data_IF_151459728635
#
_entry.id   IF_151459728635
#
_cell.length_a   1.000
_cell.length_b   1.000
_cell.length_c   1.000
_cell.angle_alpha   90.00
_cell.angle_beta   90.00
_cell.angle_gamma   90.00
#
_symmetry.space_group_name_H-M   'P 1'
#
loop_
_entity.id
_entity.type
_entity.pdbx_description
1 polymer ?
#
# COMPACT_ATOMS: atom_id res chain seq x y z
N UNK A 1 33.16 -20.37 2.37
CA UNK A 1 32.56 -20.52 3.71
C UNK A 1 32.35 -19.84 4.48
N UNK A 2 32.93 -18.53 4.61
CA UNK A 2 33.03 -17.08 5.00
C UNK A 2 31.97 -16.32 4.73
N UNK A 3 31.68 -16.69 3.46
CA UNK A 3 30.38 -15.29 2.49
C UNK A 3 29.08 -15.94 2.93
N UNK A 4 29.21 -17.49 2.85
CA UNK A 4 27.74 -18.55 3.29
C UNK A 4 27.35 -18.27 4.84
N UNK A 5 28.05 -18.32 5.76
CA UNK A 5 28.51 -18.02 7.17
C UNK A 5 27.68 -16.34 7.16
N UNK A 6 28.49 -15.24 6.72
CA UNK A 6 28.28 -14.12 6.80
C UNK A 6 26.96 -13.90 6.61
N UNK A 7 26.22 -14.65 5.01
CA UNK A 7 24.91 -14.70 4.46
C UNK A 7 23.72 -15.38 5.36
N UNK A 8 24.27 -16.15 6.25
CA UNK A 8 23.42 -16.66 7.34
C UNK A 8 23.55 -16.02 8.54
N UNK A 9 24.03 -15.52 8.91
CA UNK A 9 24.33 -14.28 10.25
C UNK A 9 23.23 -12.99 9.69
N UNK A 10 23.51 -12.54 8.51
CA UNK A 10 22.66 -11.69 8.09
C UNK A 10 21.22 -12.20 8.21
N UNK A 11 20.60 -13.20 7.80
CA UNK A 11 19.54 -13.61 7.29
C UNK A 11 18.64 -14.03 9.25
N UNK A 12 19.83 -14.19 9.91
CA UNK A 12 19.48 -14.36 11.54
C UNK A 12 18.83 -13.19 12.15
N UNK A 13 19.82 -12.43 11.75
CA UNK A 13 19.55 -10.84 12.34
C UNK A 13 18.07 -10.26 11.55
N UNK A 14 17.93 -9.94 10.60
CA UNK A 14 17.03 -9.69 9.48
C UNK A 14 16.01 -10.26 9.97
N UNK A 15 15.87 -11.75 10.81
CA UNK A 15 14.38 -12.54 10.88
C UNK A 15 14.52 -11.92 12.14
N UNK A 16 15.20 -11.92 13.16
CA UNK A 16 14.96 -11.29 14.59
C UNK A 16 14.44 -9.86 14.50
N UNK A 17 15.01 -9.09 13.72
CA UNK A 17 14.91 -7.77 13.80
C UNK A 17 13.10 -7.83 13.06
N UNK A 18 12.74 -8.26 12.15
CA UNK A 18 11.49 -8.61 12.06
C UNK A 18 10.00 -9.13 12.75
N UNK A 19 10.85 -10.36 13.17
CA UNK A 19 9.68 -10.91 14.07
C UNK A 19 9.53 -9.73 15.46
N UNK A 20 10.77 -9.25 16.07
CA UNK A 20 10.43 -8.79 17.44
C UNK A 20 9.63 -7.34 17.38
N UNK A 21 10.21 -6.91 15.99
CA UNK A 21 9.24 -5.87 15.38
C UNK A 21 7.58 -5.92 14.94
N UNK A 22 7.06 -7.00 14.88
CA UNK A 22 6.10 -7.54 14.18
C UNK A 22 5.59 -7.81 15.85
N UNK A 23 6.44 -8.64 16.66
CA UNK A 23 5.41 -8.96 17.92
C UNK A 23 5.72 -7.54 18.92
N UNK A 24 6.32 -6.66 18.55
CA UNK A 24 6.38 -5.21 19.31
C UNK A 24 4.83 -5.10 18.83
N UNK A 25 4.69 -4.72 17.70
CA UNK A 25 3.38 -4.11 16.91
C UNK A 25 2.37 -4.66 17.39
N UNK A 26 2.13 -6.08 17.42
CA UNK A 26 0.93 -6.93 17.53
C UNK A 26 0.85 -7.02 19.46
N UNK A 27 1.98 -7.37 20.06
CA UNK A 27 1.35 -7.05 21.19
C UNK A 27 1.32 -5.62 21.99
N UNK A 28 1.32 -4.68 21.19
CA UNK A 28 1.49 -3.04 21.80
C UNK A 28 -0.16 -2.89 21.25
N UNK A 29 -0.60 -3.51 20.29
CA UNK A 29 -1.90 -3.45 19.80
C UNK A 29 -3.06 -4.68 20.58
N UNK A 30 -2.53 -5.41 20.95
CA UNK A 30 -3.58 -6.29 22.39
C UNK A 30 -3.35 -5.66 23.61
N UNK A 31 -2.60 -5.43 23.93
CA UNK A 31 -2.24 -4.58 24.95
C UNK A 31 -3.34 -3.31 25.04
N UNK A 32 -3.34 -2.42 24.23
CA UNK A 32 -4.14 -1.38 24.12
C UNK A 32 -5.76 -2.00 24.23
N UNK A 33 -5.74 -3.03 23.34
CA UNK A 33 -7.16 -3.53 23.21
C UNK A 33 -7.60 -3.91 24.88
N UNK A 34 -6.89 -4.70 25.75
CA UNK A 34 -6.93 -5.00 26.68
C UNK A 34 -6.86 -4.08 27.89
N UNK A 35 -6.29 -2.69 27.75
CA UNK A 35 -6.84 -1.25 28.60
C UNK A 35 -8.01 -0.85 28.27
N UNK A 36 -8.42 -0.63 26.96
CA UNK A 36 -9.45 -0.11 27.14
C UNK A 36 -10.75 -1.27 27.54
N UNK A 37 -10.68 -2.32 27.02
CA UNK A 37 -11.82 -3.14 27.74
C UNK A 37 -11.51 -3.18 29.08
N UNK A 38 -10.69 -2.92 29.79
CA UNK A 38 -10.51 -2.61 31.25
C UNK A 38 -10.76 -1.78 32.05
N UNK A 39 -10.59 -0.66 31.30
CA UNK A 39 -11.04 0.61 31.36
C UNK A 39 -13.08 0.44 31.15
N UNK A 40 -13.56 0.08 29.95
CA UNK A 40 -14.80 -0.34 30.05
C UNK A 40 -15.67 -0.62 31.10
N UNK A 41 -14.95 -1.72 31.64
CA UNK A 41 -15.03 -2.97 32.61
C UNK A 41 -15.37 -1.79 34.05
N UNK A 42 -14.78 -0.88 34.30
CA UNK A 42 -14.88 0.47 35.45
C UNK A 42 -14.19 -0.53 36.36
N UNK A 43 -13.39 -0.91 36.43
CA UNK A 43 -12.01 -1.50 37.39
C UNK A 43 -10.97 0.09 38.01
N UNK A 44 -10.71 0.01 39.19
CA UNK A 44 -10.45 1.46 39.56
C UNK A 44 -8.54 1.11 39.22
N UNK A 45 -8.10 0.15 39.57
CA UNK A 45 -6.79 -0.48 39.44
C UNK A 45 -5.93 0.17 38.52
N UNK A 46 -6.39 0.28 37.23
CA UNK A 46 -5.87 0.48 35.86
C UNK A 46 -6.49 1.96 35.12
N UNK A 47 -6.69 2.86 36.18
CA UNK A 47 -6.97 4.28 35.50
C UNK A 47 -5.56 4.74 35.07
N UNK A 48 -5.31 4.84 34.30
CA UNK A 48 -4.27 5.68 33.02
C UNK A 48 -4.27 7.30 34.38
N UNK A 49 -2.85 7.37 34.45
CA UNK A 49 -2.62 8.83 34.61
C UNK A 49 -3.40 10.20 34.13
N UNK A 50 -3.77 11.31 33.58
CA UNK A 50 -4.54 12.23 32.83
C UNK A 50 -2.85 12.40 31.85
N UNK A 51 -3.23 12.57 30.67
CA UNK A 51 -2.58 13.19 29.83
C UNK A 51 -2.15 14.52 30.26
N UNK A 52 -1.45 15.10 29.88
CA UNK A 52 -0.99 16.63 30.08
C UNK A 52 -1.98 17.36 28.91
N UNK A 53 -2.75 18.14 29.38
CA UNK A 53 -4.08 18.85 28.84
C UNK A 53 -4.27 18.58 26.69
N UNK A 54 -5.20 18.76 26.45
CA UNK A 54 -5.52 19.03 25.28
C UNK A 54 -6.16 17.71 24.41
N UNK A 55 -6.91 16.37 25.47
CA UNK A 55 -7.78 15.51 24.38
C UNK A 55 -9.28 15.26 25.56
N UNK A 56 -10.22 15.69 24.62
CA UNK A 56 -11.35 15.31 25.17
C UNK A 56 -12.18 13.80 24.80
N UNK A 57 -12.28 12.99 25.26
CA UNK A 57 -13.28 11.96 24.95
C UNK A 57 -14.64 11.57 24.50
N UNK A 58 -14.17 11.17 23.33
CA UNK A 58 -15.83 10.63 22.81
C UNK A 58 -15.34 9.37 21.93
N UNK A 59 -15.25 8.28 22.44
CA UNK A 59 -15.34 6.69 22.05
C UNK A 59 -16.18 6.42 22.99
N UNK A 60 -17.03 6.72 23.45
CA UNK A 60 -18.13 6.02 23.77
C UNK A 60 -19.16 5.93 22.90
N UNK A 61 -19.30 6.71 21.93
CA UNK A 61 -20.42 6.88 20.78
C UNK A 61 -20.54 6.17 19.79
N UNK A 62 -19.28 5.62 19.04
CA UNK A 62 -19.17 5.57 17.79
C UNK A 62 -18.82 3.49 17.41
N UNK A 63 -18.97 2.80 18.35
CA UNK A 63 -19.34 0.92 18.60
C UNK A 63 -20.86 0.75 18.39
N UNK A 64 -21.91 1.72 18.39
CA UNK A 64 -22.84 1.34 18.12
C UNK A 64 -23.33 1.35 16.51
N UNK A 65 -22.70 2.51 15.97
CA UNK A 65 -22.89 2.62 14.39
C UNK A 65 -22.75 1.65 13.18
N UNK A 66 -21.61 0.59 14.15
CA UNK A 66 -20.94 -0.24 12.86
C UNK A 66 -22.00 -1.36 12.78
N UNK A 67 -23.11 -1.71 13.48
CA UNK A 67 -23.93 -2.70 13.50
C UNK A 67 -25.64 -2.66 13.05
N UNK A 68 -25.44 -1.16 12.81
CA UNK A 68 -26.65 -1.35 11.78
C UNK A 68 -26.26 -0.09 10.71
N UNK A 69 -26.88 -0.53 9.32
CA UNK A 69 -26.11 -0.40 8.47
C UNK A 69 -26.45 0.94 8.56
N UNK A 70 -25.84 2.34 8.49
CA UNK A 70 -26.52 3.66 8.37
C UNK A 70 -26.50 3.86 6.92
N UNK A 71 -27.44 3.66 6.42
CA UNK A 71 -27.45 4.34 4.86
C UNK A 71 -26.66 5.70 4.61
N UNK A 72 -25.93 5.76 3.75
CA UNK A 72 -25.66 6.81 3.75
C UNK A 72 -26.11 7.65 2.81
N UNK A 73 -26.58 9.04 3.73
CA UNK A 73 -27.18 10.09 3.49
C UNK A 73 -26.04 11.17 2.52
N UNK A 74 -26.08 10.75 1.18
CA UNK A 74 -25.04 12.08 0.69
C UNK A 74 -26.11 13.22 0.08
N UNK A 75 -25.73 14.30 1.18
CA UNK A 75 -26.37 15.44 0.77
C UNK A 75 -25.62 15.96 -0.42
N UNK A 76 -26.91 16.60 -1.78
CA UNK A 76 -26.19 16.60 -2.82
C UNK A 76 -25.13 18.27 -2.80
N UNK A 77 -23.65 18.01 -3.19
CA UNK A 77 -22.92 18.97 -2.92
C UNK A 77 -21.50 19.08 -2.03
N UNK A 78 -21.47 17.79 -1.37
CA UNK A 78 -20.58 17.33 -0.32
C UNK A 78 -19.32 16.61 -1.29
N UNK A 79 -17.85 17.13 -0.74
CA UNK A 79 -16.90 17.14 -1.23
C UNK A 79 -16.05 15.74 -1.74
N UNK A 80 -15.85 15.53 -2.52
CA UNK A 80 -15.51 13.82 -2.81
C UNK A 80 -14.28 12.87 -1.68
N UNK A 81 -14.48 11.89 -1.18
CA UNK A 81 -14.07 11.14 -0.20
C UNK A 81 -12.48 11.08 -0.44
N UNK A 82 -11.91 10.78 0.43
CA UNK A 82 -10.03 10.59 0.56
C UNK A 82 -9.59 9.10 0.45
N UNK A 83 -9.48 8.48 -0.35
CA UNK A 83 -9.51 6.85 -0.05
C UNK A 83 -7.73 6.91 0.89
N UNK A 84 -7.20 6.38 1.62
CA UNK A 84 -5.84 6.21 2.09
C UNK A 84 -5.76 4.53 2.01
N UNK A 85 -4.89 4.12 0.73
CA UNK A 85 -4.47 2.87 0.22
C UNK A 85 -3.11 2.34 0.70
N UNK A 86 -3.44 1.53 1.74
CA UNK A 86 -1.63 0.93 2.61
C UNK A 86 -1.00 -0.14 1.52
N UNK A 87 -0.13 -0.24 1.83
CA UNK A 87 1.41 -1.05 0.86
C UNK A 87 1.24 -2.63 1.95
N UNK A 88 2.60 -3.24 1.45
CA UNK A 88 2.65 -4.27 1.87
C UNK A 88 2.61 -3.98 3.47
N UNK A 89 2.22 -6.05 4.03
CA UNK A 89 1.45 -5.88 5.54
C UNK A 89 1.38 -4.40 5.96
N UNK A 90 0.06 -3.61 5.19
CA UNK A 90 -0.47 -2.60 6.07
C UNK A 90 -1.97 -3.16 5.94
N UNK A 91 -2.93 -2.48 6.47
CA UNK A 91 -4.19 -2.80 7.43
C UNK A 91 -5.31 -1.45 7.19
N UNK A 92 -6.63 -1.69 6.74
CA UNK A 92 -7.55 -1.00 7.39
C UNK A 92 -7.96 -0.30 8.83
N UNK A 93 -8.91 0.45 8.74
CA UNK A 93 -9.05 1.07 9.90
C UNK A 93 -10.55 -0.23 11.12
N UNK A 94 -9.75 -0.11 12.06
CA UNK A 94 -10.70 -1.25 12.84
C UNK A 94 -9.61 -2.29 12.90
N UNK A 95 -8.50 -2.86 12.40
CA UNK A 95 -7.67 -3.43 12.41
C UNK A 95 -6.42 -3.38 13.53
N UNK A 96 -5.88 -4.58 13.76
CA UNK A 96 -5.29 -4.55 14.97
C UNK A 96 -5.04 -3.23 16.35
N UNK A 97 -6.48 -3.90 16.80
CA UNK A 97 -7.09 -3.38 18.01
C UNK A 97 -7.08 -1.66 17.99
N UNK A 98 -7.77 -1.51 16.41
CA UNK A 98 -7.98 0.31 16.26
C UNK A 98 -6.78 1.18 16.09
N UNK A 99 -5.55 -0.03 15.92
CA UNK A 99 -4.35 0.98 15.52
C UNK A 99 -4.54 1.48 14.05
N UNK A 100 -3.80 2.96 14.08
CA UNK A 100 -3.94 3.31 12.92
C UNK A 100 -2.50 2.96 11.49
N UNK A 101 -2.78 2.69 11.02
CA UNK A 101 -1.79 2.59 9.63
C UNK A 101 -0.91 3.62 9.23
N UNK A 102 -2.04 5.00 9.08
CA UNK A 102 -1.82 6.05 8.40
C UNK A 102 -1.53 6.88 9.68
N UNK A 103 -1.14 6.36 11.08
CA UNK A 103 -1.07 6.88 12.06
C UNK A 103 -2.17 8.21 12.94
N UNK A 104 -3.45 7.99 11.82
CA UNK A 104 -4.68 9.26 12.46
C UNK A 104 -4.61 10.02 11.38
N UNK A 105 -3.72 9.86 10.23
CA UNK A 105 -4.34 11.19 8.80
C UNK A 105 -6.12 11.17 9.14
N UNK A 106 -6.32 9.66 8.97
CA UNK A 106 -7.85 9.72 8.52
C UNK A 106 -9.08 10.03 9.90
N UNK A 107 -8.28 10.79 10.56
CA UNK A 107 -8.84 11.71 11.64
C UNK A 107 -8.96 13.48 11.51
N UNK A 108 -8.00 13.43 10.03
CA UNK A 108 -7.65 15.05 9.75
C UNK A 108 -9.05 15.86 8.85
N UNK A 109 -9.71 14.72 8.57
CA UNK A 109 -11.11 15.15 7.69
C UNK A 109 -11.90 13.93 7.80
N UNK A 110 -13.88 14.57 7.51
CA UNK A 110 -14.99 13.93 8.12
C UNK A 110 -14.66 12.84 6.91
N UNK A 111 -14.30 13.09 5.53
CA UNK A 111 -14.61 11.81 4.42
C UNK A 111 -13.58 11.13 4.27
N UNK A 112 -13.00 10.37 5.11
CA UNK A 112 -12.02 9.86 5.13
C UNK A 112 -12.25 8.03 5.22
N UNK A 113 -11.90 7.73 4.20
CA UNK A 113 -12.08 5.78 3.68
C UNK A 113 -10.69 5.11 3.72
N UNK A 114 -10.67 4.29 4.62
CA UNK A 114 -9.17 3.35 4.99
C UNK A 114 -9.40 2.09 4.66
N UNK A 115 -9.38 1.49 3.37
CA UNK A 115 -9.85 -0.10 3.31
C UNK A 115 -9.22 -1.23 3.90
N UNK A 116 -10.00 -1.86 4.28
CA UNK A 116 -9.11 -3.17 4.66
C UNK A 116 -8.64 -4.41 3.76
N UNK A 117 -7.42 -4.06 2.49
CA UNK A 117 -7.23 -5.19 1.38
C UNK A 117 -6.08 -5.83 1.78
N UNK A 118 -6.06 -7.11 0.97
CA UNK A 118 -5.22 -8.05 1.56
C UNK A 118 -3.47 -7.84 1.37
N UNK A 119 -3.34 -7.71 2.75
CA UNK A 119 -1.80 -7.46 3.09
C UNK A 119 -0.71 -8.10 2.09
N UNK A 120 -1.02 -8.62 1.41
CA UNK A 120 0.12 -9.48 0.72
C UNK A 120 -0.20 -10.22 -0.33
N UNK A 121 -1.57 -9.88 -0.69
CA UNK A 121 -1.93 -10.73 -2.44
C UNK A 121 -1.26 -9.50 -3.17
N UNK A 122 -1.72 -9.93 -4.65
CA UNK A 122 -1.15 -9.05 -5.66
C UNK A 122 -1.78 -8.15 -5.72
N UNK A 123 -0.89 -7.30 -6.55
CA UNK A 123 -2.08 -5.86 -6.85
C UNK A 123 -2.53 -5.70 -7.70
N UNK A 124 -3.28 -6.91 -8.55
CA UNK A 124 -4.25 -7.01 -9.35
C UNK A 124 -5.35 -7.29 -8.13
N UNK A 125 -5.33 -8.30 -7.71
CA UNK A 125 -6.40 -8.58 -6.74
C UNK A 125 -6.89 -7.29 -5.67
N UNK A 126 -5.70 -6.89 -4.62
CA UNK A 126 -5.74 -5.62 -4.38
C UNK A 126 -7.25 -4.49 -4.74
N UNK A 127 -6.39 -4.62 -6.44
CA UNK A 127 -6.98 -3.46 -6.74
C UNK A 127 -8.92 -3.86 -7.18
N UNK A 128 -9.01 -5.44 -6.99
CA UNK A 128 -10.10 -5.75 -7.48
C UNK A 128 -10.86 -5.65 -6.09
N UNK A 129 -10.42 -6.13 -5.27
CA UNK A 129 -11.05 -5.96 -3.46
C UNK A 129 -11.08 -4.46 -3.37
N UNK A 130 -10.38 -2.93 -3.68
CA UNK A 130 -10.39 -1.92 -3.61
C UNK A 130 -12.00 -0.93 -4.41
N UNK A 131 -12.04 -1.78 -5.23
CA UNK A 131 -13.38 -1.61 -6.34
C UNK A 131 -14.83 -2.16 -5.40
N UNK A 132 -14.55 -3.01 -4.75
CA UNK A 132 -15.62 -4.01 -4.44
C UNK A 132 -15.85 -3.08 -2.90
N UNK A 133 -14.77 -2.56 -2.33
CA UNK A 133 -14.93 -2.19 -0.91
C UNK A 133 -15.85 -0.80 -1.25
N UNK A 134 -15.34 0.01 -2.65
CA UNK A 134 -15.97 1.17 -2.05
C UNK A 134 -17.45 1.04 -2.80
N UNK A 135 -17.23 -0.03 -3.95
CA UNK A 135 -19.05 0.11 -4.61
C UNK A 135 -20.02 -0.80 -4.23
N UNK A 136 -19.29 -1.55 -3.23
CA UNK A 136 -20.30 -2.94 -2.81
C UNK A 136 -20.21 -4.34 -3.94
N UNK A 137 -20.90 -5.72 -3.19
CA UNK A 137 -20.88 -6.45 -4.08
C UNK A 137 -19.67 -7.68 -3.34
N UNK A 138 -20.18 -8.84 -4.26
CA UNK A 138 -18.70 -9.63 -4.36
C UNK A 138 -18.19 -9.16 -5.67
N UNK A 139 -16.60 -9.02 -4.36
CA UNK A 139 -15.22 -9.33 -5.42
C UNK A 139 -14.91 -10.20 -6.08
N UNK A 140 -15.24 -10.18 -7.64
CA UNK A 140 -15.06 -10.29 -8.93
C UNK A 140 -13.31 -10.44 -9.17
N UNK A 141 -12.13 -11.44 -9.27
CA UNK A 141 -10.94 -11.51 -9.40
C UNK A 141 -10.90 -11.16 -11.04
N UNK A 142 -12.04 -11.66 -11.55
CA UNK A 142 -11.58 -11.93 -13.15
C UNK A 142 -11.39 -13.72 -13.51
N UNK A 143 -12.11 -13.88 -14.74
CA UNK A 143 -12.12 -15.36 -14.80
C UNK A 143 -10.89 -16.31 -15.71
N UNK A 144 -10.34 -14.92 -16.32
CA UNK A 144 -8.94 -15.55 -16.91
C UNK A 144 -7.50 -15.66 -15.44
N UNK A 145 -7.92 -14.23 -15.15
CA UNK A 145 -6.76 -14.05 -13.76
C UNK A 145 -6.66 -15.33 -13.08
N UNK A 146 -7.80 -15.61 -12.28
CA UNK A 146 -8.13 -16.99 -11.66
C UNK A 146 -7.95 -18.17 -12.00
N UNK A 147 -7.89 -18.24 -13.56
CA UNK A 147 -7.52 -19.69 -14.17
C UNK A 147 -6.39 -19.77 -14.16
N UNK A 148 -5.60 -18.69 -14.40
CA UNK A 148 -4.12 -18.22 -14.43
C UNK A 148 -2.92 -18.40 -13.39
N UNK A 149 -3.67 -17.97 -12.02
CA UNK A 149 -2.85 -18.09 -11.06
C UNK A 149 -3.70 -19.38 -10.15
N UNK A 150 -4.63 -19.88 -10.19
CA UNK A 150 -5.46 -21.12 -9.48
C UNK A 150 -5.87 -20.72 -8.33
N UNK A 151 -7.17 -19.96 -8.67
CA UNK A 151 -7.65 -19.60 -7.06
C UNK A 151 -9.10 -18.96 -7.18
N UNK A 152 -10.05 -19.06 -6.12
CA UNK A 152 -11.35 -18.69 -6.77
C UNK A 152 -10.95 -17.35 -7.18
N UNK A 153 -12.82 -17.63 -8.34
CA UNK A 153 -12.92 -16.23 -9.43
C UNK A 153 -13.39 -15.11 -8.07
N UNK A 154 -14.05 -15.38 -7.43
CA UNK A 154 -15.43 -14.62 -6.09
C UNK A 154 -14.89 -15.09 -5.05
N UNK A 155 -14.30 -13.39 -4.96
CA UNK A 155 -13.61 -13.47 -2.91
C UNK A 155 -15.02 -13.18 -1.65
N UNK A 156 -14.22 -11.96 -1.24
CA UNK A 156 -15.20 -11.68 0.09
C UNK A 156 -16.60 -11.08 -0.50
N UNK A 157 -17.45 -10.48 0.37
CA UNK A 157 -18.98 -9.86 -0.01
C UNK A 157 -18.86 -8.61 0.82
N UNK A 158 -18.91 -7.35 -0.03
CA UNK A 158 -19.33 -6.21 0.77
C UNK A 158 -20.86 -6.18 0.53
N UNK A 159 -21.48 -6.21 1.80
CA UNK A 159 -22.92 -6.11 1.23
C UNK A 159 -23.37 -4.70 1.23
N UNK A 160 -22.77 -3.70 1.47
CA UNK A 160 -22.86 -2.10 1.21
C UNK A 160 -21.46 -1.45 1.10
N UNK A 161 -21.26 -0.78 0.04
CA UNK A 161 -20.38 -0.37 -0.01
C UNK A 161 -19.88 0.77 -0.06
N UNK A 162 -18.98 1.39 1.16
CA UNK A 162 -18.53 2.11 1.40
C UNK A 162 -18.70 3.57 0.47
N UNK A 163 -18.59 3.67 -0.62
CA UNK A 163 -19.25 4.21 -1.37
C UNK A 163 -20.10 4.01 -2.91
N UNK A 164 -21.08 3.75 -2.39
CA UNK A 164 -21.63 2.90 -3.65
C UNK A 164 -22.13 4.09 -4.67
N UNK A 165 -22.38 5.30 -4.53
CA UNK A 165 -22.83 6.40 -5.32
C UNK A 165 -21.33 7.06 -6.28
N UNK A 166 -20.35 6.08 -6.17
CA UNK A 166 -19.39 6.37 -6.97
C UNK A 166 -18.95 6.04 -8.53
N UNK A 167 -19.10 7.14 -9.24
CA UNK A 167 -18.98 7.16 -10.18
C UNK A 167 -18.05 8.64 -11.06
N UNK A 168 -18.29 8.89 -12.17
CA UNK A 168 -17.75 9.97 -12.92
C UNK A 168 -18.23 11.73 -12.25
N UNK A 169 -19.37 11.73 -12.08
CA UNK A 169 -20.32 12.76 -11.14
C UNK A 169 -20.23 12.98 -9.57
N UNK A 170 -19.55 11.43 -9.05
CA UNK A 170 -19.38 11.44 -7.60
C UNK A 170 -17.70 10.84 -7.52
N UNK A 171 -16.56 11.20 -8.25
CA UNK A 171 -15.28 11.21 -8.29
C UNK A 171 -14.69 10.72 -7.06
N UNK A 172 -13.67 10.43 -6.75
CA UNK A 172 -12.54 9.93 -5.65
C UNK A 172 -11.33 10.39 -5.58
N UNK A 173 -10.84 10.75 -4.13
CA UNK A 173 -9.73 11.02 -4.30
C UNK A 173 -8.29 9.88 -3.86
N UNK A 174 -7.65 9.29 -4.17
CA UNK A 174 -6.55 8.41 -3.59
C UNK A 174 -5.54 8.97 -3.07
N UNK A 175 -5.09 8.27 -1.87
CA UNK A 175 -3.51 8.57 -1.40
C UNK A 175 -3.16 7.38 -1.36
N UNK A 176 -2.01 6.46 -2.44
CA UNK A 176 -1.27 5.53 -1.88
C UNK A 176 0.07 5.45 -1.62
N UNK A 177 0.09 4.92 -0.28
CA UNK A 177 1.25 4.27 0.49
C UNK A 177 1.84 3.13 -0.20
N UNK A 178 3.42 3.02 -0.23
CA UNK A 178 4.19 2.23 -0.86
C UNK A 178 3.49 1.30 -2.15
N UNK A 179 3.20 0.35 -2.35
CA UNK A 179 2.26 -0.47 -3.07
C UNK A 179 1.02 0.02 -3.35
N UNK A 180 0.26 0.65 -2.27
CA UNK A 180 -0.88 1.21 -2.45
C UNK A 180 -1.25 2.02 -3.37
N UNK A 181 -0.16 2.79 -3.63
CA UNK A 181 -0.11 3.77 -4.94
C UNK A 181 -0.57 2.62 -6.25
N UNK A 182 0.48 1.78 -6.55
CA UNK A 182 0.23 0.44 -7.66
C UNK A 182 -0.97 0.22 -7.77
N UNK A 183 -1.92 -0.30 -6.67
CA UNK A 183 -3.11 -0.67 -6.27
C UNK A 183 -3.72 0.33 -7.31
N UNK A 184 -4.18 1.57 -6.89
CA UNK A 184 -4.73 2.46 -7.17
C UNK A 184 -4.40 2.79 -8.97
N UNK A 185 -3.10 2.65 -9.11
CA UNK A 185 -3.04 2.63 -10.78
C UNK A 185 -3.53 1.89 -11.61
N UNK A 186 -3.10 0.78 -11.20
CA UNK A 186 -3.96 -0.74 -12.18
C UNK A 186 -5.19 -0.80 -11.47
N UNK A 187 -6.10 -0.45 -10.55
CA UNK A 187 -7.20 -0.01 -10.30
C UNK A 187 -8.09 1.25 -11.49
N UNK A 188 -7.19 2.36 -11.76
CA UNK A 188 -7.66 3.31 -12.78
C UNK A 188 -7.70 2.86 -13.95
N UNK A 189 -6.68 2.05 -14.53
CA UNK A 189 -6.41 1.59 -15.38
C UNK A 189 -7.63 0.80 -15.77
N UNK A 190 -8.35 -0.05 -14.94
CA UNK A 190 -9.28 -1.41 -15.27
C UNK A 190 -10.71 -0.37 -15.00
N UNK A 191 -10.88 0.05 -14.54
CA UNK A 191 -11.62 1.62 -14.46
C UNK A 191 -11.72 2.20 -15.94
N UNK A 192 -11.29 2.26 -16.46
CA UNK A 192 -10.69 3.01 -18.03
C UNK A 192 -11.36 2.06 -19.18
N UNK A 193 -10.74 0.73 -19.31
CA UNK A 193 -10.67 -0.75 -19.79
C UNK A 193 -12.54 -1.14 -19.50
N UNK A 194 -12.91 -0.50 -18.28
CA UNK A 194 -14.40 -1.05 -18.26
C UNK A 194 -14.68 -2.81 -17.53
N UNK A 195 -13.38 -3.17 -17.00
CA UNK A 195 -13.07 -4.23 -16.45
C UNK A 195 -14.30 -4.68 -15.04
N UNK A 196 -14.71 -4.24 -14.45
CA UNK A 196 -15.81 -4.62 -13.92
C UNK A 196 -17.08 -4.78 -13.99
N UNK A 197 -17.61 -5.75 -14.89
CA UNK A 197 -19.09 -6.16 -15.26
C UNK A 197 -20.35 -5.63 -14.82
N UNK A 198 -21.08 -4.77 -15.74
CA UNK A 198 -22.02 -4.66 -14.53
C UNK A 198 -21.98 -3.23 -13.88
N UNK A 199 -21.04 -2.57 -14.54
CA UNK A 199 -20.35 -1.14 -14.17
C UNK A 199 -20.43 -0.51 -15.26
N UNK A 200 -21.02 1.03 -15.64
CA UNK A 200 -20.05 1.32 -16.90
C UNK A 200 -18.63 2.54 -15.84
N UNK A 201 -18.17 1.92 -16.01
CA UNK A 201 -16.64 2.55 -15.35
C UNK A 201 -16.11 3.29 -16.88
N UNK A 202 -15.32 4.16 -15.58
CA UNK A 202 -14.34 5.20 -16.28
C UNK A 202 -13.02 5.65 -15.75
N UNK A 203 -12.16 6.47 -16.36
CA UNK A 203 -11.29 6.50 -15.89
C UNK A 203 -11.57 7.92 -14.84
N UNK A 204 -12.56 8.84 -15.64
CA UNK A 204 -12.96 10.19 -14.77
C UNK A 204 -13.54 9.62 -13.35
N UNK A 205 -13.85 8.76 -12.88
CA UNK A 205 -14.31 7.75 -11.56
C UNK A 205 -13.09 8.19 -10.68
N UNK A 206 -11.78 8.27 -11.31
CA UNK A 206 -10.65 9.31 -10.16
C UNK A 206 -10.24 10.85 -10.56
N UNK A 207 -10.65 10.97 -9.38
CA UNK A 207 -10.11 12.52 -9.52
C UNK A 207 -8.31 13.20 -9.46
N UNK A 208 -7.97 12.49 -8.42
CA UNK A 208 -6.49 12.44 -8.46
C UNK A 208 -5.92 11.35 -7.53
N UNK A 209 -4.62 10.77 -7.77
CA UNK A 209 -3.72 10.24 -7.14
C UNK A 209 -2.75 10.50 -6.76
N UNK A 210 -2.18 10.39 -5.13
CA UNK A 210 -1.51 10.94 -4.23
C UNK A 210 -0.60 9.68 -3.90
N UNK A 211 0.69 9.55 -4.10
CA UNK A 211 1.85 8.61 -4.11
C UNK A 211 1.95 8.86 -3.06
N UNK A 212 2.57 8.39 -1.85
CA UNK A 212 3.62 8.56 -0.82
C UNK A 212 4.31 7.56 -0.73
N UNK A 213 5.55 7.72 -0.52
CA UNK A 213 6.80 6.52 -1.16
C UNK A 213 5.92 5.76 -1.89
N UNK A 214 5.38 5.87 -2.83
CA UNK A 214 5.05 4.68 -3.73
C UNK A 214 5.72 3.86 -4.65
N UNK A 215 5.79 2.32 -4.43
CA UNK A 215 6.36 1.81 -5.61
C UNK A 215 6.27 1.63 -7.29
N UNK A 216 6.29 2.52 -7.49
CA UNK A 216 5.69 3.12 -8.91
C UNK A 216 7.03 2.49 -9.93
N UNK A 217 8.00 1.98 -9.76
CA UNK A 217 8.83 1.21 -10.44
C UNK A 217 9.70 -0.10 -9.99
N UNK A 218 9.12 -0.52 -9.04
CA UNK A 218 9.62 -1.45 -8.30
C UNK A 218 10.56 -1.47 -7.38
N UNK A 219 11.24 -2.60 -7.08
CA UNK A 219 12.41 -2.02 -5.56
C UNK A 219 13.16 -2.88 -5.65
N UNK A 220 14.78 -2.66 -5.50
CA UNK A 220 15.70 -3.64 -5.22
C UNK A 220 15.59 -4.28 -3.89
N UNK A 221 14.93 -3.70 -3.08
CA UNK A 221 14.70 -4.64 -1.65
C UNK A 221 14.41 -5.96 -1.90
N UNK A 222 13.31 -6.52 -2.90
CA UNK A 222 13.02 -7.74 -2.91
C UNK A 222 13.74 -8.71 -3.24
N UNK A 223 14.58 -8.58 -4.02
CA UNK A 223 16.22 -8.72 -4.33
C UNK A 223 16.93 -9.67 -3.17
N UNK A 224 17.09 -8.47 -1.86
CA UNK A 224 18.09 -8.81 -0.42
C UNK A 224 17.00 -9.47 0.39
N UNK A 225 15.22 -9.33 0.23
CA UNK A 225 14.94 -10.11 1.17
C UNK A 225 14.32 -11.62 0.83
N UNK A 226 14.92 -11.72 -0.33
CA UNK A 226 15.21 -13.24 -1.28
C UNK A 226 14.54 -13.46 -2.79
N UNK A 227 13.75 -12.36 -3.70
CA UNK A 227 13.61 -12.94 -5.00
C UNK A 227 14.63 -12.89 -5.91
N UNK A 228 14.45 -13.60 -6.40
CA UNK A 228 15.70 -13.94 -8.14
C UNK A 228 15.71 -12.82 -8.68
N UNK A 229 16.90 -12.55 -8.95
CA UNK A 229 16.64 -11.61 -10.29
C UNK A 229 16.55 -11.82 -11.52
N UNK A 230 16.42 -12.98 -12.12
CA UNK A 230 16.60 -14.00 -13.04
C UNK A 230 15.30 -13.65 -13.87
N UNK A 231 14.27 -13.80 -12.82
CA UNK A 231 13.05 -13.93 -13.49
C UNK A 231 11.90 -13.12 -12.88
N UNK A 232 12.92 -12.32 -11.50
CA UNK A 232 11.66 -11.48 -10.59
C UNK A 232 10.76 -11.82 -9.35
N UNK A 233 9.85 -13.27 -9.96
CA UNK A 233 9.22 -14.12 -9.35
C UNK A 233 9.59 -15.64 -8.55
N UNK A 234 10.45 -15.93 -8.55
CA UNK A 234 11.07 -17.25 -7.71
C UNK A 234 11.90 -16.86 -6.76
N UNK A 235 11.77 -17.34 -5.50
CA UNK A 235 12.19 -17.12 -4.47
C UNK A 235 13.73 -18.01 -4.03
N UNK A 236 15.14 -17.31 -3.10
CA UNK A 236 16.17 -18.23 -3.11
C UNK A 236 15.51 -19.19 -2.17
N UNK A 237 16.51 -20.58 -2.26
CA UNK A 237 16.16 -21.56 -1.04
C UNK A 237 16.73 -20.99 0.52
N UNK A 238 17.03 -20.08 0.55
CA UNK A 238 17.36 -19.95 1.80
C UNK A 238 17.80 -18.23 2.20
N UNK A 239 16.51 -17.16 2.64
CA UNK A 239 16.20 -15.91 2.61
C UNK A 239 14.89 -15.82 3.34
N UNK A 240 14.82 -14.49 3.64
CA UNK A 240 13.87 -13.78 4.56
C UNK A 240 12.55 -14.20 4.14
N UNK A 241 12.25 -14.09 3.01
CA UNK A 241 11.10 -14.52 2.37
C UNK A 241 10.56 -15.55 2.37
N UNK A 242 11.15 -16.75 2.52
CA UNK A 242 10.98 -18.08 2.45
C UNK A 242 10.71 -18.23 4.30
N UNK A 243 11.11 -17.51 5.23
CA UNK A 243 10.90 -17.75 6.76
C UNK A 243 8.96 -16.89 6.35
N UNK A 244 8.79 -16.08 6.13
CA UNK A 244 7.86 -14.92 5.90
C UNK A 244 6.52 -16.01 4.83
N UNK A 245 6.91 -16.70 3.73
CA UNK A 245 6.34 -17.79 3.45
C UNK A 245 5.43 -18.78 3.79
N UNK A 246 6.60 -19.24 4.94
CA UNK A 246 6.23 -20.25 6.32
C UNK A 246 5.66 -20.04 7.01
N UNK A 247 5.72 -18.83 7.37
CA UNK A 247 5.02 -18.20 8.86
C UNK A 247 3.53 -17.98 7.93
N UNK A 248 3.50 -17.61 6.57
CA UNK A 248 1.97 -17.00 6.01
C UNK A 248 0.76 -18.79 5.71
N UNK A 249 1.91 -19.01 5.32
CA UNK A 249 1.62 -21.05 4.95
C UNK A 249 0.12 -21.62 5.84
N UNK A 250 1.56 -21.29 6.97
CA UNK A 250 0.89 -21.97 8.31
C UNK A 250 -0.45 -20.72 9.17
N UNK A 251 -0.25 -19.71 8.92
CA UNK A 251 -0.98 -19.10 9.42
C UNK A 251 -2.71 -19.20 8.80
N UNK A 252 -2.40 -19.03 7.11
CA UNK A 252 -3.51 -19.41 6.56
C UNK A 252 -4.30 -20.84 6.50
N UNK A 253 -3.26 -21.66 7.13
CA UNK A 253 -3.74 -22.95 6.88
C UNK A 253 -4.82 -22.97 7.93
N UNK A 254 -4.06 -22.68 9.48
CA UNK A 254 -4.56 -22.83 11.06
C UNK A 254 -6.03 -21.77 10.48
N UNK A 255 -6.32 -21.15 9.71
CA UNK A 255 -7.40 -20.72 9.43
C UNK A 255 -8.47 -20.12 10.69
N UNK A 256 -7.47 -20.11 11.93
CA UNK A 256 -7.66 -19.12 13.13
C UNK A 256 -9.15 -17.72 13.10
N UNK A 257 -10.41 -17.72 13.26
CA UNK A 257 -11.74 -17.05 12.88
C UNK A 257 -10.75 -15.54 13.86
N UNK A 258 -10.55 -15.46 15.17
CA UNK A 258 -10.52 -14.31 15.88
C UNK A 258 -9.62 -14.10 15.10
N UNK A 259 -8.10 -14.42 14.79
CA UNK A 259 -6.79 -13.86 14.56
C UNK A 259 -6.96 -13.63 13.26
N UNK A 260 -7.78 -14.11 12.22
CA UNK A 260 -7.99 -13.24 10.46
C UNK A 260 -8.44 -12.18 10.96
N UNK A 261 -9.59 -11.63 11.62
CA UNK A 261 -10.47 -10.46 12.23
C UNK A 261 -9.53 -9.77 12.37
N UNK A 262 -8.31 -10.38 13.71
CA UNK A 262 -7.52 -9.05 13.95
C UNK A 262 -6.28 -8.39 12.99
N UNK A 263 -5.75 -9.37 12.07
CA UNK A 263 -5.47 -9.08 11.15
C UNK A 263 -5.32 -9.69 9.91
N UNK A 264 -5.76 -9.60 9.04
CA UNK A 264 -5.71 -10.84 7.11
C UNK A 264 -4.39 -10.85 6.16
N UNK A 265 -3.79 -11.34 6.00
CA UNK A 265 -3.01 -11.49 4.86
C UNK A 265 -3.52 -11.63 3.37
N UNK A 266 -4.82 -12.06 3.53
CA UNK A 266 -5.77 -11.45 2.25
C UNK A 266 -5.92 -12.63 1.43
N UNK A 267 -5.23 -14.24 2.16
CA UNK A 267 -5.11 -15.17 1.07
C UNK A 267 -6.73 -15.78 1.02
N UNK A 268 -7.49 -15.48 1.03
CA UNK A 268 -8.98 -16.26 1.48
C UNK A 268 -9.08 -17.16 0.33
N UNK A 269 -9.05 -16.40 -1.22
CA UNK A 269 -9.66 -16.77 -1.92
C UNK A 269 -8.93 -17.81 -2.40
N UNK A 270 -7.72 -18.13 -2.31
CA UNK A 270 -7.18 -19.45 -2.53
C UNK A 270 -7.04 -20.84 -1.37
N UNK A 271 -7.97 -20.52 -0.70
CA UNK A 271 -8.62 -21.73 -0.37
C UNK A 271 -7.56 -22.55 0.84
N UNK A 272 -6.71 -22.04 1.57
CA UNK A 272 -5.42 -22.54 2.23
C UNK A 272 -6.16 -23.40 3.24
N UNK A 273 -7.33 -23.29 3.92
CA UNK A 273 -7.68 -23.68 5.12
C UNK A 273 -8.14 -25.13 5.69
N UNK A 274 -6.89 -25.34 6.44
CA UNK A 274 -7.02 -26.74 6.78
C UNK A 274 -8.32 -27.54 6.95
N UNK A 275 -9.39 -27.24 6.77
CA UNK A 275 -10.81 -27.59 6.55
C UNK A 275 -10.90 -28.03 4.76
N UNK A 276 -10.19 -27.13 4.24
CA UNK A 276 -10.15 -27.23 2.87
C UNK A 276 -9.45 -28.04 2.48
N UNK A 277 -7.95 -28.07 2.37
CA UNK A 277 -6.80 -28.99 2.08
C UNK A 277 -6.22 -30.00 3.01
N UNK A 278 -6.52 -29.76 4.43
CA UNK A 278 -6.05 -31.11 4.71
C UNK A 278 -4.75 -30.93 5.49
N UNK A 279 -3.91 -32.00 5.76
CA UNK A 279 -2.67 -31.54 5.95
C UNK A 279 -1.75 -32.60 5.00
N UNK A 280 -2.52 -33.02 3.42
CA UNK A 280 -2.04 -33.59 2.30
C UNK A 280 -1.50 -32.34 2.11
N UNK A 281 -2.37 -30.98 1.73
CA UNK A 281 -2.37 -29.86 1.28
C UNK A 281 -1.64 -28.80 1.89
N UNK A 282 -1.46 -29.11 3.26
CA UNK A 282 0.03 -27.96 3.67
C UNK A 282 1.31 -28.80 3.31
N UNK A 283 1.19 -30.04 2.81
CA UNK A 283 2.95 -30.31 2.38
C UNK A 283 2.25 -30.26 0.77
N UNK A 284 1.85 -30.10 0.28
CA UNK A 284 1.95 -29.33 -1.35
C UNK A 284 2.13 -27.52 -1.07
N UNK A 285 1.62 -26.69 -0.24
CA UNK A 285 1.93 -25.54 0.17
C UNK A 285 3.17 -25.55 0.57
N UNK A 286 3.55 -26.18 1.66
CA UNK A 286 5.03 -25.76 2.47
C UNK A 286 6.19 -26.28 0.36
N UNK A 287 5.71 -27.43 0.34
CA UNK A 287 6.84 -27.96 -1.36
C UNK A 287 6.70 -27.07 -2.74
N UNK A 288 5.52 -26.30 -2.15
CA UNK A 288 5.49 -25.04 -3.12
C UNK A 288 4.80 -25.47 -4.88
N UNK A 289 4.06 -26.57 -4.46
CA UNK A 289 3.23 -27.00 -5.60
C UNK A 289 1.69 -26.11 -6.26
N UNK A 290 1.49 -25.63 -4.68
CA UNK A 290 0.50 -24.90 -4.65
C UNK A 290 0.47 -23.50 -4.14
N UNK A 291 -0.57 -22.73 -4.07
CA UNK A 291 -1.12 -21.51 -3.48
C UNK A 291 -0.24 -19.90 -3.80
N UNK A 292 -0.62 -19.11 -3.55
CA UNK A 292 0.07 -17.56 -4.46
C UNK A 292 1.57 -17.38 -4.37
N UNK A 293 2.27 -18.21 -3.44
CA UNK A 293 3.84 -18.33 -3.52
C UNK A 293 4.37 -19.25 -4.73
N UNK A 294 3.61 -20.26 -4.72
CA UNK A 294 4.04 -21.10 -6.44
C UNK A 294 3.39 -20.20 -7.67
N UNK A 295 2.08 -19.64 -7.72
CA UNK A 295 2.01 -19.37 -8.87
C UNK A 295 2.43 -17.77 -8.89
N UNK A 296 3.08 -17.37 -7.96
CA UNK A 296 3.47 -15.79 -8.11
C UNK A 296 2.66 -14.91 -7.85
N UNK A 297 1.63 -15.21 -7.70
CA UNK A 297 0.28 -13.95 -7.47
C UNK A 297 -0.09 -13.54 -5.95
N UNK A 298 1.15 -12.95 -5.54
CA UNK A 298 1.42 -12.16 -4.60
C UNK A 298 2.14 -11.19 -4.39
N UNK A 299 2.40 -10.26 -3.46
CA UNK A 299 2.47 -8.56 -3.87
C UNK A 299 4.25 -8.60 -4.26
N UNK A 300 5.18 -9.61 -3.89
CA UNK A 300 6.48 -9.49 -3.69
C UNK A 300 6.63 -9.53 -5.47
N UNK A 301 6.53 -10.27 -6.45
CA UNK A 301 6.73 -10.24 -7.64
C UNK A 301 6.82 -8.88 -8.39
N UNK A 302 5.30 -8.38 -8.25
CA UNK A 302 4.28 -7.32 -8.71
C UNK A 302 5.64 -6.10 -8.29
N UNK A 303 6.37 -6.30 -7.39
CA UNK A 303 7.42 -5.50 -6.61
C UNK A 303 8.96 -5.38 -7.04
N UNK A 304 9.07 -6.30 -7.78
CA UNK A 304 10.32 -6.54 -8.61
C UNK A 304 10.48 -5.55 -9.91
N UNK A 305 11.38 -5.06 -9.99
CA UNK A 305 11.72 -3.86 -10.99
C UNK A 305 10.73 -4.64 -12.53
N UNK A 306 11.15 -6.11 -12.31
CA UNK A 306 10.66 -6.83 -13.86
C UNK A 306 8.93 -6.65 -13.58
N UNK A 307 8.60 -6.87 -12.68
CA UNK A 307 7.30 -7.07 -12.41
C UNK A 307 6.21 -5.59 -12.72
N UNK A 308 7.00 -4.76 -11.70
CA UNK A 308 6.84 -3.57 -11.75
C UNK A 308 6.49 -2.75 -13.62
N UNK A 309 7.28 -3.03 -14.28
CA UNK A 309 7.80 -2.76 -15.54
C UNK A 309 6.72 -3.65 -16.25
N UNK A 310 6.18 -4.62 -15.99
CA UNK A 310 5.14 -5.28 -16.88
C UNK A 310 3.76 -4.76 -16.48
N UNK A 311 3.31 -4.66 -14.99
CA UNK A 311 2.39 -3.89 -14.76
C UNK A 311 2.52 -2.59 -15.89
N UNK A 312 3.44 -1.76 -15.67
CA UNK A 312 3.69 -0.44 -16.34
C UNK A 312 3.04 -0.17 -17.88
N UNK A 313 3.68 -1.64 -18.12
CA UNK A 313 3.68 -1.50 -19.54
C UNK A 313 2.02 -1.38 -19.97
N UNK A 314 1.27 -1.83 -19.17
CA UNK A 314 -0.47 -1.67 -19.70
C UNK A 314 -1.26 -0.35 -18.80
N UNK A 315 -0.42 0.48 -18.05
CA UNK A 315 -0.99 1.46 -17.43
C UNK A 315 -0.43 2.81 -17.83
N UNK A 316 -1.90 3.99 -17.89
CA UNK A 316 -1.63 4.90 -18.45
C UNK A 316 -1.66 6.09 -17.52
N UNK A 317 -1.13 6.96 -17.56
CA UNK A 317 -1.37 8.54 -17.36
C UNK A 317 -2.63 9.28 -17.96
N UNK A 318 -3.76 9.01 -17.21
CA UNK A 318 -5.26 9.90 -17.63
C UNK A 318 -5.12 11.75 -17.99
N UNK A 319 -5.67 12.09 -18.56
CA UNK A 319 -5.39 13.28 -19.02
C UNK A 319 -6.33 14.11 -17.68
N UNK A 320 -7.33 13.69 -17.15
CA UNK A 320 -8.19 14.63 -16.68
C UNK A 320 -7.75 14.46 -15.35
N UNK A 321 -6.47 13.31 -14.31
CA UNK A 321 -6.63 13.13 -13.12
C UNK A 321 -5.26 13.88 -12.47
N UNK A 322 -5.29 14.30 -11.09
CA UNK A 322 -4.62 15.19 -10.99
C UNK A 322 -3.56 14.13 -10.41
N UNK A 323 -2.27 14.03 -10.49
CA UNK A 323 -1.10 12.74 -9.82
C UNK A 323 -0.22 13.47 -9.19
N UNK A 324 0.24 13.19 -7.44
CA UNK A 324 1.07 13.68 -7.04
C UNK A 324 2.05 11.85 -6.27
N UNK A 325 3.39 12.82 -6.31
CA UNK A 325 4.50 11.86 -5.57
C UNK A 325 5.27 12.78 -4.53
N UNK A 326 5.30 12.01 -3.45
CA UNK A 326 6.26 12.42 -2.10
C UNK A 326 6.98 11.24 -2.34
N UNK A 327 8.39 11.38 -3.51
CA UNK A 327 9.12 10.47 -2.80
C UNK A 327 10.36 10.60 -1.79
N UNK A 328 10.49 9.71 -0.98
CA UNK A 328 11.33 9.83 0.53
C UNK A 328 12.64 9.18 0.51
N UNK A 329 13.46 9.26 1.10
CA UNK A 329 14.91 9.30 0.99
C UNK A 329 16.39 9.19 2.47
N UNK A 330 16.64 8.46 2.61
CA UNK A 330 17.14 8.62 3.99
C UNK A 330 19.32 8.34 3.65
N UNK A 331 19.40 8.68 2.27
CA UNK A 331 20.67 8.57 1.81
C UNK A 331 21.28 9.94 2.06
N UNK A 332 22.69 10.16 1.64
CA UNK A 332 23.15 11.15 1.07
C UNK A 332 24.37 10.55 0.66
N UNK A 333 25.18 11.39 -0.27
CA UNK A 333 26.44 11.14 -0.88
C UNK A 333 27.45 12.03 -0.22
N UNK A 334 28.51 10.97 0.48
CA UNK A 334 30.07 11.07 0.38
C UNK A 334 30.89 10.49 -0.29
N UNK A 335 32.04 11.87 -0.48
CA UNK A 335 33.03 10.86 -1.85
C UNK A 335 32.92 10.57 -2.72
N UNK A 336 31.43 10.89 -3.49
CA UNK A 336 30.88 9.97 -4.49
C UNK A 336 30.19 8.81 -4.21
N UNK A 337 29.99 8.09 -2.90
CA UNK A 337 29.07 7.14 -2.47
C UNK A 337 28.46 7.28 -1.77
N UNK A 338 27.21 6.58 -2.31
CA UNK A 338 25.95 6.85 -1.65
C UNK A 338 25.65 5.95 0.00
N UNK A 339 25.30 6.94 1.10
CA UNK A 339 25.76 5.93 2.10
C UNK A 339 24.38 6.26 3.15
N UNK A 340 23.81 6.00 3.99
CA UNK A 340 22.31 5.72 5.12
C UNK A 340 23.25 7.43 5.46
N UNK A 341 21.73 8.82 5.59
CA UNK A 341 22.02 9.59 5.92
C UNK A 341 22.31 10.21 7.24
N UNK A 342 21.43 9.08 8.31
CA UNK A 342 22.10 9.23 9.61
C UNK A 342 21.27 8.13 10.48
N UNK A 343 21.95 7.82 11.36
CA UNK A 343 21.84 6.21 12.22
C UNK A 343 20.55 6.46 12.52
N UNK A 344 20.32 7.53 13.73
CA UNK A 344 19.24 7.92 14.62
C UNK A 344 17.59 8.34 13.49
N UNK A 345 18.18 8.99 12.90
CA UNK A 345 17.07 9.42 11.58
C UNK A 345 16.32 8.40 11.05
N UNK A 346 17.00 7.39 10.47
CA UNK A 346 16.34 5.66 10.21
C UNK A 346 15.56 5.15 11.35
N UNK A 347 14.51 4.27 10.87
CA UNK A 347 13.97 3.43 11.93
C UNK A 347 14.77 2.09 11.90
N UNK A 348 15.29 1.89 13.47
CA UNK A 348 16.36 0.65 13.31
C UNK A 348 16.09 -0.84 12.39
N UNK A 349 14.22 -0.97 12.35
CA UNK A 349 14.10 -2.37 11.65
C UNK A 349 14.25 -1.48 9.99
N UNK A 350 14.76 -0.60 9.39
CA UNK A 350 15.00 0.04 7.89
C UNK A 350 16.65 -0.07 7.89
N UNK A 351 17.36 0.43 8.81
CA UNK A 351 18.64 0.91 8.86
C UNK A 351 19.53 -0.03 8.36
N UNK A 352 19.65 -1.41 8.47
CA UNK A 352 20.29 -2.35 7.49
C UNK A 352 19.94 -2.50 6.14
N UNK A 353 18.58 -2.24 5.57
CA UNK A 353 17.87 -2.29 4.25
C UNK A 353 18.37 -0.70 3.44
N UNK A 354 18.24 0.46 4.37
CA UNK A 354 18.95 1.30 3.71
C UNK A 354 20.17 1.06 3.43
N UNK A 355 21.17 0.63 4.43
CA UNK A 355 22.84 -0.06 3.49
C UNK A 355 23.04 -0.50 2.73
N UNK A 356 22.09 -1.47 2.76
CA UNK A 356 22.01 -2.81 1.76
C UNK A 356 21.68 -2.12 0.84
N UNK A 357 20.25 -1.17 0.57
CA UNK A 357 20.30 -0.57 -0.89
C UNK A 357 21.08 -0.01 -1.77
N UNK A 358 21.93 1.24 -0.54
CA UNK A 358 23.03 1.61 -1.12
C UNK A 358 24.19 0.90 -2.25
N UNK A 359 24.41 -0.49 -1.57
CA UNK A 359 25.22 -1.33 -1.99
C UNK A 359 24.91 -2.70 -3.11
N UNK A 360 23.72 -2.25 -3.45
CA UNK A 360 22.92 -3.24 -4.86
C UNK A 360 23.82 -2.84 -5.87
N UNK A 361 24.10 -3.86 -6.64
CA UNK A 361 24.80 -4.43 -7.90
C UNK A 361 24.05 -5.20 -8.11
N UNK A 362 23.48 -5.46 -9.38
CA UNK A 362 22.48 -6.35 -10.33
C UNK A 362 23.57 -7.28 -10.58
N UNK A 363 23.39 -8.51 -10.56
CA UNK A 363 24.01 -10.20 -11.45
C UNK A 363 24.64 -9.63 -12.42
N UNK A 364 25.79 -10.02 -12.65
CA UNK A 364 26.56 -9.79 -14.43
C UNK A 364 26.01 -10.59 -15.19
N UNK A 365 25.46 -11.64 -14.42
CA UNK A 365 25.13 -13.00 -15.11
C UNK A 365 23.58 -13.10 -15.58
N UNK A 366 22.78 -12.11 -14.98
CA UNK A 366 21.38 -11.92 -14.97
C UNK A 366 21.18 -10.71 -16.36
N UNK A 367 20.40 -11.03 -17.41
CA UNK A 367 20.18 -10.04 -18.02
C UNK A 367 19.44 -8.74 -17.21
N UNK A 368 19.99 -7.51 -17.64
CA UNK A 368 19.50 -6.06 -17.21
C UNK A 368 17.94 -6.30 -17.62
N UNK A 369 17.29 -6.06 -16.27
CA UNK A 369 15.75 -5.85 -16.36
C UNK A 369 15.13 -4.76 -17.32
N UNK A 370 15.72 -3.93 -17.49
CA UNK A 370 15.22 -3.07 -18.83
C UNK A 370 16.67 -1.98 -19.26
N UNK A 371 16.15 -2.14 -21.14
CA UNK A 371 17.33 -1.34 -21.59
C UNK A 371 17.97 0.03 -20.95
N UNK A 372 19.00 0.50 -20.66
CA UNK A 372 19.53 1.08 -20.08
C UNK A 372 19.45 1.00 -18.01
N UNK A 373 19.50 0.30 -17.98
CA UNK A 373 19.54 -0.31 -16.08
C UNK A 373 20.73 0.66 -15.92
N UNK A 374 21.08 1.25 -14.45
CA UNK A 374 22.29 1.72 -14.20
C UNK A 374 22.18 1.30 -12.55
N UNK A 375 22.74 0.82 -12.09
CA UNK A 375 22.57 0.41 -10.48
C UNK A 375 23.22 2.35 -9.61
N UNK A 376 23.47 2.56 -10.38
CA UNK A 376 24.25 4.22 -9.58
C UNK A 376 22.25 5.11 -9.24
N UNK A 377 21.17 4.81 -10.27
CA UNK A 377 20.05 5.41 -10.32
C UNK A 377 19.37 4.92 -9.45
N UNK A 378 19.76 3.49 -8.64
CA UNK A 378 19.09 3.22 -7.20
C UNK A 378 19.46 2.63 -6.10
N UNK A 379 20.43 3.89 -6.05
CA UNK A 379 21.36 3.93 -4.91
C UNK A 379 20.56 4.69 -3.47
N UNK A 380 19.71 5.80 -3.95
CA UNK A 380 18.87 6.92 -3.12
C UNK A 380 17.58 5.56 -2.80
N UNK A 381 17.60 5.86 -1.20
CA UNK A 381 16.35 5.27 -0.62
C UNK A 381 16.01 5.54 0.20
N UNK A 382 14.94 4.93 0.73
CA UNK A 382 14.24 5.00 2.28
C UNK A 382 14.12 3.72 3.35
N UNK A 383 15.15 2.64 3.03
CA UNK A 383 14.81 1.40 3.39
C UNK A 383 13.82 0.57 2.91
N UNK A 384 13.21 0.87 2.00
CA UNK A 384 12.32 -0.08 1.68
C UNK A 384 12.15 -0.18 0.38
N UNK A 385 12.33 1.36 -0.28
CA UNK A 385 11.89 1.62 -1.34
C UNK A 385 13.38 2.77 -2.50
N UNK A 386 13.69 2.15 -3.60
CA UNK A 386 14.25 2.93 -3.99
C UNK A 386 13.93 4.95 -4.26
N UNK A 387 14.73 5.70 -4.25
CA UNK A 387 13.76 6.99 -4.56
C UNK A 387 13.85 7.23 -5.38
N UNK A 388 14.43 6.92 -6.92
CA UNK A 388 13.99 7.37 -8.43
C UNK A 388 12.45 6.44 -8.46
N UNK A 389 12.26 5.07 -7.60
CA UNK A 389 11.11 4.60 -7.84
C UNK A 389 9.65 5.07 -7.71
N UNK A 390 10.02 6.15 -6.26
CA UNK A 390 9.15 6.34 -5.99
C UNK A 390 8.48 7.83 -6.71
N UNK A 391 9.36 8.84 -7.74
CA UNK A 391 9.28 9.73 -8.07
C UNK A 391 7.83 9.74 -9.22
N UNK A 392 7.64 9.00 -9.89
CA UNK A 392 6.65 8.93 -10.92
C UNK A 392 6.89 7.42 -12.08
N UNK A 393 5.99 6.70 -12.40
CA UNK A 393 6.13 5.77 -13.67
C UNK A 393 7.10 6.28 -14.74
N UNK A 394 8.58 5.12 -14.36
CA UNK A 394 9.45 5.70 -15.36
C UNK A 394 10.08 4.87 -16.25
N UNK A 395 9.40 3.30 -16.35
CA UNK A 395 10.24 2.34 -16.66
C UNK A 395 8.44 1.36 -17.31
N UNK A 396 8.33 0.93 -18.48
CA UNK A 396 9.36 1.06 -19.70
C UNK A 396 9.60 2.35 -20.64
N UNK A 397 8.34 3.23 -20.19
CA UNK A 397 8.08 4.30 -20.82
C UNK A 397 8.00 5.46 -19.51
N UNK A 398 8.39 6.54 -19.56
CA UNK A 398 8.61 7.50 -18.63
C UNK A 398 7.38 8.24 -18.91
N UNK A 399 6.51 8.63 -17.78
CA UNK A 399 5.50 9.16 -17.67
C UNK A 399 5.16 10.84 -17.62
N UNK A 400 4.07 11.94 -18.12
CA UNK A 400 4.74 12.71 -17.77
C UNK A 400 4.59 13.37 -16.23
N UNK A 401 5.78 14.41 -16.17
CA UNK A 401 6.35 14.46 -14.83
C UNK A 401 6.54 15.43 -15.18
N UNK A 402 6.59 16.57 -13.74
CA UNK A 402 7.81 17.93 -13.17
C UNK A 402 8.21 17.44 -11.91
N UNK A 403 9.04 17.83 -11.53
CA UNK A 403 9.64 18.01 -10.30
C UNK A 403 9.10 19.57 -9.86
N UNK A 404 8.61 19.40 -8.11
CA UNK A 404 8.90 20.04 -7.64
C UNK A 404 9.56 21.22 -6.65
N UNK A 405 9.61 22.11 -6.44
CA UNK A 405 10.79 22.46 -5.24
C UNK A 405 10.11 23.14 -4.61
N UNK A 406 9.18 24.22 -4.88
CA UNK A 406 8.13 24.88 -4.83
C UNK A 406 6.94 24.53 -4.77
N UNK A 407 5.51 24.94 -4.54
CA UNK A 407 4.15 24.54 -4.48
C UNK A 407 3.82 25.58 -5.57
N UNK A 408 4.19 26.51 -6.04
CA UNK A 408 4.18 28.37 -6.24
C UNK A 408 4.49 27.66 -7.58
N UNK A 409 5.54 26.82 -7.98
CA UNK A 409 5.71 26.77 -9.54
C UNK A 409 4.95 25.74 -10.21
N UNK A 410 3.85 25.16 -9.66
CA UNK A 410 2.65 24.42 -9.98
C UNK A 410 1.54 25.15 -10.40
N UNK A 411 1.40 26.52 -10.00
CA UNK A 411 -0.20 27.25 -10.52
C UNK A 411 -0.08 27.77 -11.95
N UNK A 412 -0.96 27.64 -12.40
CA UNK A 412 -2.34 26.61 -12.20
C UNK A 412 -1.67 24.89 -12.59
N UNK A 413 -2.41 24.32 -11.79
CA UNK A 413 -2.26 23.18 -11.78
C UNK A 413 -2.91 22.43 -13.13
N UNK A 414 -1.71 21.72 -13.47
CA UNK A 414 -2.39 20.70 -14.73
C UNK A 414 -2.78 19.24 -14.67
N UNK A 415 -3.89 18.74 -14.76
CA UNK A 415 -3.81 17.18 -14.82
C UNK A 415 -3.19 16.33 -15.69
N UNK A 416 -3.13 14.95 -15.85
CA UNK A 416 -2.60 14.40 -16.90
C UNK A 416 -0.89 14.52 -16.50
N UNK A 417 -0.28 14.91 -15.30
CA UNK A 417 1.38 15.16 -15.25
C UNK A 417 1.29 14.56 -13.64
N UNK A 418 2.31 13.99 -13.06
CA UNK A 418 2.97 13.72 -12.33
C UNK A 418 3.72 15.12 -11.46
N UNK A 419 3.48 15.86 -10.72
CA UNK A 419 4.20 16.58 -9.87
C UNK A 419 4.74 15.43 -8.62
N UNK A 420 5.93 15.35 -8.71
CA UNK A 420 7.01 14.84 -7.64
C UNK A 420 7.65 15.94 -6.69
N UNK A 421 7.65 15.41 -5.46
CA UNK A 421 8.65 16.50 -4.53
C UNK A 421 9.78 15.07 -4.08
N UNK A 422 10.79 15.32 -3.31
CA UNK A 422 11.81 14.27 -2.94
C UNK A 422 12.04 15.03 -1.16
N UNK A 423 11.24 14.24 -0.11
CA UNK A 423 11.26 14.86 1.18
C UNK A 423 12.09 13.62 2.04
N UNK A 424 12.97 14.19 2.88
CA UNK A 424 13.13 13.21 4.23
C UNK A 424 12.49 12.71 4.93
N UNK A 425 12.78 11.32 4.82
CA UNK A 425 11.59 10.31 5.50
C UNK A 425 12.31 9.21 5.12
N UNK A 426 12.07 8.33 6.05
CA UNK A 426 12.28 6.69 6.04
C UNK A 426 10.53 6.15 5.34
N UNK A 427 10.87 5.07 5.11
CA UNK A 427 9.76 4.18 4.25
C UNK A 427 8.14 4.46 5.63
N UNK A 428 8.56 4.24 6.78
CA UNK A 428 7.65 4.51 7.56
C UNK A 428 7.31 6.02 8.60
N UNK A 429 7.95 7.05 8.01
CA UNK A 429 8.13 8.57 8.64
C UNK A 429 6.53 8.80 8.45
N UNK A 430 6.08 8.63 7.28
CA UNK A 430 4.72 9.25 7.49
C UNK A 430 3.69 8.07 7.31
N UNK A 431 3.76 7.24 8.00
CA UNK A 431 3.13 5.92 8.47
C UNK A 431 3.09 5.33 9.83
N UNK A 432 2.20 4.62 10.98
CA UNK A 432 2.55 4.11 12.00
C UNK A 432 2.87 4.86 13.10
N UNK A 433 3.67 6.14 12.81
CA UNK A 433 4.28 6.44 13.91
C UNK A 433 4.42 8.36 13.77
N UNK A 434 3.47 8.87 14.17
CA UNK A 434 3.34 10.01 13.78
C UNK A 434 4.36 10.76 15.06
N UNK A 435 4.39 10.12 16.43
CA UNK A 435 4.95 10.80 17.03
C UNK A 435 7.05 11.25 16.57
N UNK A 436 7.02 10.78 15.93
CA UNK A 436 8.35 10.76 15.37
C UNK A 436 8.60 11.54 14.24
N UNK A 437 7.69 11.85 13.04
CA UNK A 437 7.33 12.46 12.28
C UNK A 437 7.43 13.96 12.74
N UNK A 438 6.02 13.88 14.12
CA UNK A 438 6.03 15.12 14.37
C UNK A 438 5.54 15.79 13.44
N UNK A 439 5.07 17.46 13.60
CA UNK A 439 5.26 18.24 12.85
C UNK A 439 5.12 18.15 11.31
N UNK A 440 6.61 17.47 10.88
CA UNK A 440 6.21 17.30 9.28
C UNK A 440 5.37 15.99 8.95
N UNK A 441 5.03 15.51 9.62
CA UNK A 441 3.78 14.56 9.71
C UNK A 441 2.39 15.11 8.95
N UNK A 442 2.36 16.26 9.91
CA UNK A 442 0.91 17.43 9.90
C UNK A 442 0.88 18.10 8.66
N UNK A 443 2.33 18.82 8.38
CA UNK A 443 2.42 19.57 7.48
C UNK A 443 1.91 18.55 6.17
N UNK A 444 2.85 17.48 5.73
CA UNK A 444 2.19 16.66 4.87
C UNK A 444 0.58 16.56 4.85
N UNK A 445 0.40 15.87 5.25
CA UNK A 445 -1.02 15.74 5.40
C UNK A 445 -2.17 16.43 4.96
N UNK A 446 -1.93 17.38 6.19
CA UNK A 446 -2.86 18.39 5.65
C UNK A 446 -2.29 19.59 4.56
N UNK A 447 -1.73 19.59 3.78
CA UNK A 447 -1.09 19.83 2.54
C UNK A 447 -1.72 18.97 1.51
N UNK A 448 -2.15 17.87 1.68
CA UNK A 448 -2.33 16.56 0.66
C UNK A 448 -4.11 17.05 0.63
N UNK A 449 -4.38 17.16 1.87
CA UNK A 449 -6.20 17.17 2.06
C UNK A 449 -6.38 18.33 1.48
N UNK A 450 -5.69 19.30 1.94
CA UNK A 450 -6.11 20.56 1.22
C UNK A 450 -5.82 20.34 -0.48
N UNK A 451 -5.46 19.89 -0.61
CA UNK A 451 -5.17 19.69 -2.34
C UNK A 451 -6.41 19.10 -2.32
N UNK A 452 -6.53 18.27 -2.28
CA UNK A 452 -7.66 17.32 -2.46
C UNK A 452 -9.06 18.10 -2.68
N UNK A 453 -9.44 19.24 -1.47
CA UNK A 453 -10.02 19.69 -1.30
C UNK A 453 -10.51 20.98 -2.03
N UNK A 454 -9.15 21.70 -2.54
CA UNK A 454 -9.58 22.99 -3.12
C UNK A 454 -9.57 22.15 -4.86
N UNK A 455 -9.27 20.79 -5.25
CA UNK A 455 -9.65 20.71 -6.61
C UNK A 455 -10.86 19.57 -6.84
N UNK A 456 -11.92 19.80 -5.48
CA UNK A 456 -13.04 18.81 -5.18
C UNK A 456 -13.75 18.68 -6.83
N UNK A 457 -13.88 19.66 -7.50
CA UNK A 457 -14.56 19.37 -8.76
C UNK A 457 -14.24 19.44 -9.86
N UNK A 458 -13.98 18.89 -10.86
CA UNK A 458 -14.01 18.77 -12.63
C UNK A 458 -14.60 20.47 -13.12
N UNK A 459 -13.65 21.39 -13.10
CA UNK A 459 -14.65 22.33 -14.05
C UNK A 459 -14.65 21.76 -14.74
N UNK A 460 -15.96 21.47 -15.60
CA UNK A 460 -16.90 21.43 -16.55
C UNK A 460 -16.13 22.59 -17.61
N UNK A 461 -15.20 21.99 -18.74
CA UNK A 461 -15.86 23.40 -19.70
C UNK A 461 -16.64 23.97 -20.05
N UNK A 462 -17.21 25.40 -20.40
CA UNK A 462 -18.49 25.36 -20.40
C UNK A 462 -18.41 24.83 -21.93
N UNK A 463 -19.97 24.06 -21.95
CA UNK A 463 -20.70 23.50 -23.02
C UNK A 463 -21.01 24.85 -23.61
N UNK A 464 -20.36 25.08 -24.66
CA UNK A 464 -21.03 26.09 -25.59
C UNK A 464 -22.28 25.44 -26.63
N UNK A 465 -22.82 26.25 -25.99
CA UNK A 465 -24.34 25.63 -27.26
C UNK A 465 -23.99 25.61 -28.25
N UNK A 466 -24.16 24.55 -29.35
CA UNK A 466 -23.95 25.00 -30.85
C UNK A 466 -25.02 25.79 -31.51
N UNK A 467 -24.78 27.33 -31.19
CA UNK A 467 -25.84 28.15 -32.40
C UNK A 467 -25.96 27.06 -33.63
N UNK A 468 -27.29 26.88 -33.58
CA UNK A 468 -28.36 26.05 -34.77
C UNK A 468 -27.32 27.63 -35.93
N UNK A 469 -26.95 27.34 -36.80
CA UNK A 469 -27.17 27.94 -37.92
C UNK A 469 -27.99 27.74 -38.83
N UNK A 470 -29.55 28.47 -39.32
CA UNK A 470 -30.07 28.16 -40.58
C UNK A 470 -29.40 28.28 -41.88
#
# INVERSE_FOLDING_TARGET
>A
MARFILGLVELGVSAAVHLLFGFYVFSTAVAADISQAAAASGCPLLRRPPPAAGLVDVAAAGEEEERQGAAPVVLDGSPPPIVLVHGIFGFGKGRLGGMSYFAGAEKKDDRVLVPDLGSLTSIHDRARELFYYLKGGQVDYGVEHSQVYGHTRFGRIYDTGHYPVWDEQNPVHFVGHSAGAQVVRVLHQMLAEKAFPGHDTSEDWVLSLTSLSGALNGTTRTYYDGMLAEDGRSMKSICLLQLCRLGVIVYDWLDIPWLKNYYNFGFDHFEMSWRKVGFSGLVDLLLGNTGPFSSGDWILPDLTIQGSLKINSTLKTFPNTFYFSYATKRTRKLFGITVPSSVLGVHPMLFLRVLQMCMWRHPQNVPLPYKGYRDEDWEDNDGALNTISMTHPRIPIEHPNRFVIDDSDCNPLQPGIWYYKIIEGDHILFIVNRERAGVQFDLLYDGIFERCRKHAFRKSPPTVPNETSQ
#
